data_IF_809012019207
#
_entry.id   IF_809012019207
#
_cell.length_a   1.000
_cell.length_b   1.000
_cell.length_c   1.000
_cell.angle_alpha   90.00
_cell.angle_beta   90.00
_cell.angle_gamma   90.00
#
_symmetry.space_group_name_H-M   'P 1'
#
loop_
_entity.id
_entity.type
_entity.pdbx_description
1 polymer ?
#
# COMPACT_ATOMS: atom_id res chain seq x y z
N UNK A 1 -14.66 39.55 26.20
CA UNK A 1 -14.62 38.38 26.64
C UNK A 1 -15.80 37.38 26.07
N UNK A 2 -16.52 37.89 25.40
CA UNK A 2 -17.95 36.82 24.82
C UNK A 2 -17.21 35.87 23.56
N UNK A 3 -16.60 36.56 22.51
CA UNK A 3 -16.60 36.16 21.37
C UNK A 3 -15.35 35.41 21.29
N UNK A 4 -14.14 34.81 22.19
CA UNK A 4 -13.55 34.23 22.59
C UNK A 4 -14.31 32.61 22.53
N UNK A 5 -15.21 32.44 23.22
CA UNK A 5 -16.04 31.21 23.70
C UNK A 5 -16.49 30.12 22.70
N UNK A 6 -16.99 31.72 21.35
CA UNK A 6 -17.72 30.96 20.57
C UNK A 6 -16.62 30.37 19.31
N UNK A 7 -15.63 30.74 19.36
CA UNK A 7 -14.55 29.85 18.29
C UNK A 7 -14.04 28.50 19.11
N UNK A 8 -13.85 28.95 20.14
CA UNK A 8 -13.49 27.17 20.98
C UNK A 8 -14.46 26.27 20.52
N UNK A 9 -15.94 26.49 20.95
CA UNK A 9 -17.02 25.61 20.47
C UNK A 9 -17.29 25.26 19.06
N UNK A 10 -16.54 26.32 17.84
CA UNK A 10 -16.63 25.85 16.74
C UNK A 10 -15.29 24.77 16.60
N UNK A 11 -14.42 25.01 17.18
CA UNK A 11 -13.31 23.88 17.36
C UNK A 11 -13.23 22.35 17.64
N UNK A 12 -14.11 22.08 18.80
CA UNK A 12 -14.80 20.88 19.34
C UNK A 12 -15.42 19.94 18.68
N UNK A 13 -16.29 21.13 17.86
CA UNK A 13 -17.25 20.52 16.90
C UNK A 13 -16.95 19.42 15.07
N UNK A 14 -15.83 20.42 15.00
CA UNK A 14 -15.27 19.72 13.83
C UNK A 14 -14.08 18.68 13.89
N UNK A 15 -13.39 18.46 14.62
CA UNK A 15 -12.75 16.95 15.41
C UNK A 15 -13.31 16.07 15.18
N UNK A 16 -14.91 15.24 15.20
CA UNK A 16 -15.18 14.13 15.22
C UNK A 16 -15.44 13.54 13.66
N UNK A 17 -16.05 14.51 13.22
CA UNK A 17 -16.02 14.21 11.53
C UNK A 17 -14.85 14.68 10.78
N UNK A 18 -13.54 14.68 11.38
CA UNK A 18 -12.18 14.61 10.09
C UNK A 18 -11.39 12.79 10.46
N UNK A 19 -11.93 12.61 12.35
CA UNK A 19 -11.13 10.99 12.53
C UNK A 19 -12.20 10.33 11.56
N UNK A 20 -13.50 10.40 12.02
CA UNK A 20 -14.59 9.46 10.89
C UNK A 20 -14.64 9.16 9.76
N UNK A 21 -14.19 9.88 9.03
CA UNK A 21 -13.89 10.30 7.82
C UNK A 21 -12.71 9.19 7.41
N UNK A 22 -11.94 9.46 8.18
CA UNK A 22 -10.38 9.07 7.67
C UNK A 22 -10.12 7.52 7.76
N UNK A 23 -11.17 6.86 8.97
CA UNK A 23 -11.74 5.80 9.55
C UNK A 23 -12.28 4.79 8.10
N UNK A 24 -13.22 5.60 7.74
CA UNK A 24 -14.51 5.19 6.34
C UNK A 24 -13.27 5.06 4.85
N UNK A 25 -12.54 5.64 5.05
CA UNK A 25 -11.59 5.53 3.87
C UNK A 25 -10.66 4.51 4.03
N UNK A 26 -10.04 4.15 5.27
CA UNK A 26 -9.18 2.97 5.65
C UNK A 26 -9.93 1.72 5.57
N UNK A 27 -11.15 1.77 6.18
CA UNK A 27 -11.83 0.44 6.27
C UNK A 27 -12.52 0.38 4.77
N UNK A 28 -12.43 1.40 3.59
CA UNK A 28 -12.24 1.08 2.24
C UNK A 28 -11.61 0.40 1.27
N UNK A 29 -10.26 0.83 1.63
CA UNK A 29 -8.87 0.89 1.70
C UNK A 29 -8.91 -0.77 2.08
N UNK A 30 -8.79 -1.08 3.37
CA UNK A 30 -8.76 -2.89 3.78
C UNK A 30 -9.63 -3.34 2.91
N UNK A 31 -10.74 -3.18 2.57
CA UNK A 31 -11.82 -3.80 1.77
C UNK A 31 -11.36 -4.05 0.44
N UNK A 32 -11.08 -3.31 -0.11
CA UNK A 32 -10.36 -3.41 -1.62
C UNK A 32 -8.87 -4.22 -1.73
N UNK A 33 -8.17 -4.39 -0.26
CA UNK A 33 -6.96 -4.88 -0.28
C UNK A 33 -7.05 -6.34 -0.26
N UNK A 34 -8.18 -6.70 0.62
CA UNK A 34 -8.60 -8.13 0.65
C UNK A 34 -9.18 -8.82 -0.53
N UNK A 35 -10.38 -8.05 -1.33
CA UNK A 35 -11.33 -8.16 -2.63
C UNK A 35 -10.14 -8.43 -3.82
N UNK A 36 -9.00 -7.43 -4.11
CA UNK A 36 -8.14 -7.73 -5.18
C UNK A 36 -6.75 -8.45 -4.53
N UNK A 37 -6.23 -9.01 -3.35
CA UNK A 37 -5.32 -9.64 -3.37
C UNK A 37 -5.86 -10.95 -3.39
N UNK A 38 -7.02 -11.21 -2.99
CA UNK A 38 -7.85 -12.71 -3.22
C UNK A 38 -7.57 -12.84 -4.69
N UNK A 39 -8.77 -11.98 -5.34
CA UNK A 39 -9.14 -12.02 -6.97
C UNK A 39 -7.39 -12.12 -7.74
N UNK A 40 -6.71 -11.62 -7.48
CA UNK A 40 -5.56 -11.90 -8.67
C UNK A 40 -4.12 -12.77 -7.81
N UNK A 41 -4.58 -13.71 -6.73
CA UNK A 41 -3.83 -14.91 -5.68
C UNK A 41 -2.65 -13.94 -5.66
N UNK A 42 -2.66 -12.93 -4.62
CA UNK A 42 -1.28 -12.11 -4.43
C UNK A 42 -1.96 -11.90 -2.67
N UNK A 43 -0.40 -12.67 -1.65
CA UNK A 43 -0.81 -12.86 -0.41
C UNK A 43 -1.38 -11.50 0.48
N UNK A 44 -2.23 -11.32 1.12
CA UNK A 44 -2.96 -10.00 1.47
C UNK A 44 -1.53 -9.16 2.21
N UNK A 45 -1.09 -10.43 2.79
CA UNK A 45 0.05 -9.39 4.18
C UNK A 45 1.13 -8.84 3.21
N UNK A 46 1.15 -9.23 1.63
CA UNK A 46 2.49 -8.75 1.20
C UNK A 46 1.81 -7.52 0.65
N UNK A 47 0.26 -7.55 -0.10
CA UNK A 47 -0.42 -6.23 -0.27
C UNK A 47 -0.53 -5.23 0.58
N UNK A 48 -0.79 -5.60 2.11
CA UNK A 48 -0.81 -4.83 3.86
C UNK A 48 0.55 -4.28 3.35
N UNK A 49 1.42 -4.96 3.93
CA UNK A 49 2.66 -4.36 3.61
C UNK A 49 3.40 -3.31 2.49
N UNK A 50 2.82 -3.81 0.99
CA UNK A 50 3.37 -2.79 0.59
C UNK A 50 2.59 -0.95 0.92
N UNK A 51 1.50 -1.36 1.10
CA UNK A 51 0.64 -0.25 1.10
C UNK A 51 0.89 0.71 2.20
N UNK A 52 1.12 -0.28 3.38
CA UNK A 52 2.21 0.92 4.47
C UNK A 52 3.38 1.56 4.15
N UNK A 53 3.94 0.42 3.88
CA UNK A 53 5.31 1.20 2.99
C UNK A 53 4.79 2.74 2.11
N UNK A 54 4.20 2.28 1.50
CA UNK A 54 4.02 3.28 0.01
C UNK A 54 3.33 4.41 0.67
N UNK A 55 2.13 4.62 1.73
CA UNK A 55 1.62 5.44 2.57
C UNK A 55 1.12 5.69 3.21
N UNK A 56 1.63 4.78 4.50
CA UNK A 56 0.81 4.52 5.83
C UNK A 56 -0.13 4.70 5.57
N UNK A 57 -1.01 4.16 4.28
CA UNK A 57 -2.53 4.08 4.58
C UNK A 57 -3.02 5.19 4.12
N UNK A 58 -2.25 6.25 3.53
CA UNK A 58 -2.75 7.97 3.37
C UNK A 58 -3.59 7.81 1.88
N UNK A 59 -4.63 8.32 1.20
CA UNK A 59 -5.49 7.93 0.43
C UNK A 59 -4.93 8.41 -0.50
N UNK A 60 -4.48 10.04 -0.88
CA UNK A 60 -3.91 10.30 -1.81
C UNK A 60 -2.57 10.63 -1.94
N UNK A 61 -1.48 10.69 -1.25
CA UNK A 61 -0.24 10.99 -1.17
C UNK A 61 0.31 11.42 -2.91
N UNK A 62 1.23 12.15 -2.85
CA UNK A 62 1.90 12.82 -4.18
C UNK A 62 3.36 12.67 -3.67
N UNK A 63 4.49 11.86 -3.97
CA UNK A 63 5.65 12.01 -4.07
C UNK A 63 6.40 12.48 -4.68
N UNK A 64 7.12 13.46 -3.70
CA UNK A 64 8.14 14.56 -4.94
C UNK A 64 8.75 13.88 -6.63
N UNK A 65 8.29 12.56 -6.66
CA UNK A 65 8.74 11.64 -7.77
C UNK A 65 7.91 11.67 -9.22
N UNK A 66 6.45 11.88 -8.15
CA UNK A 66 4.81 12.25 -9.03
C UNK A 66 4.23 10.66 -9.21
N UNK A 67 5.05 10.12 -7.79
CA UNK A 67 3.90 8.67 -7.86
C UNK A 67 3.10 9.27 -6.93
N UNK A 68 1.34 8.79 -6.89
CA UNK A 68 0.63 8.59 -6.22
C UNK A 68 -0.43 7.45 -5.82
N UNK A 69 -1.09 7.94 -4.44
CA UNK A 69 -2.25 7.30 -3.71
C UNK A 69 -1.75 6.20 -2.69
N UNK A 70 -2.55 5.03 -2.45
CA UNK A 70 -2.11 3.94 -1.84
C UNK A 70 -0.94 3.16 -1.72
N UNK A 71 -0.98 2.54 -3.08
CA UNK A 71 0.31 2.00 -4.04
C UNK A 71 1.32 2.77 -4.41
N UNK A 72 1.32 4.10 -4.28
CA UNK A 72 2.08 4.71 -4.93
C UNK A 72 2.80 4.85 -6.15
N UNK A 73 1.53 4.85 -7.15
CA UNK A 73 1.84 3.67 -8.69
C UNK A 73 2.90 5.60 -9.83
N UNK A 74 3.55 5.26 -10.06
CA UNK A 74 4.21 5.83 -11.25
C UNK A 74 3.63 6.14 -12.07
N UNK A 75 3.03 7.61 -13.25
CA UNK A 75 2.32 7.79 -14.16
C UNK A 75 2.26 6.60 -15.67
N UNK A 76 3.62 6.40 -15.63
CA UNK A 76 3.95 5.18 -16.54
C UNK A 76 3.45 3.56 -16.40
N UNK A 77 3.55 3.47 -14.99
CA UNK A 77 2.90 2.20 -14.29
C UNK A 77 1.51 2.60 -14.75
N UNK A 78 0.68 3.48 -14.17
CA UNK A 78 -0.60 3.51 -14.21
C UNK A 78 -1.15 3.60 -14.88
N UNK A 79 -0.55 4.30 -16.38
CA UNK A 79 -1.46 4.09 -17.78
C UNK A 79 -1.28 2.66 -18.21
N UNK A 80 -0.14 1.90 -18.13
CA UNK A 80 0.27 0.80 -18.58
C UNK A 80 -0.72 0.07 -18.13
N UNK A 81 -1.27 -0.10 -16.73
CA UNK A 81 -2.11 -0.51 -15.91
C UNK A 81 -3.71 -0.20 -16.16
N UNK A 82 -3.56 0.51 -16.94
CA UNK A 82 -5.46 1.12 -17.38
C UNK A 82 -5.95 1.74 -15.93
N UNK A 83 -4.83 2.63 -15.30
CA UNK A 83 -5.36 3.09 -14.19
C UNK A 83 -5.41 4.73 -14.16
N UNK A 84 -6.58 5.33 -14.49
CA UNK A 84 -6.92 6.59 -15.20
C UNK A 84 -6.63 7.44 -13.76
N UNK A 85 -7.68 6.83 -12.27
CA UNK A 85 -8.13 7.90 -11.05
C UNK A 85 -6.74 7.08 -10.09
N UNK A 86 -5.52 7.63 -10.37
CA UNK A 86 -4.40 7.47 -8.90
C UNK A 86 -4.61 7.37 -7.39
N UNK A 87 -5.37 8.68 -7.31
CA UNK A 87 -6.35 9.21 -5.59
C UNK A 87 -7.57 8.48 -6.00
N UNK A 88 -8.04 7.11 -6.73
CA UNK A 88 -9.43 6.56 -6.30
C UNK A 88 -8.19 5.43 -6.22
N UNK A 89 -8.60 4.82 -4.39
CA UNK A 89 -9.07 4.24 -3.62
C UNK A 89 -8.84 2.56 -4.72
N UNK A 90 -10.21 2.00 -4.96
CA UNK A 90 -10.44 0.57 -5.91
C UNK A 90 -9.61 0.78 -6.83
N UNK A 91 -9.38 1.85 -7.94
CA UNK A 91 -8.01 1.98 -8.90
C UNK A 91 -6.79 1.82 -8.29
N UNK A 92 -6.46 2.36 -7.78
CA UNK A 92 -4.95 2.46 -7.21
C UNK A 92 -4.92 1.57 -6.41
N UNK A 93 -5.45 0.50 -5.53
CA UNK A 93 -5.04 -0.87 -4.92
C UNK A 93 -5.49 -1.88 -6.64
N UNK A 94 -6.19 -1.62 -6.92
CA UNK A 94 -6.20 -2.80 -8.01
C UNK A 94 -4.99 -2.82 -8.90
N UNK A 95 -4.61 -1.53 -9.40
CA UNK A 95 -3.75 -1.32 -10.58
C UNK A 95 -2.19 -2.23 -9.49
N UNK A 96 -2.08 -1.75 -8.46
CA UNK A 96 -0.99 -2.10 -7.53
C UNK A 96 -0.74 -3.30 -7.19
N UNK A 97 -1.94 -3.88 -7.04
CA UNK A 97 -1.96 -5.61 -7.12
C UNK A 97 -1.92 -6.32 -8.40
N UNK A 98 -2.59 -5.65 -9.21
CA UNK A 98 -2.20 -6.28 -10.98
C UNK A 98 -0.62 -6.64 -11.54
N UNK A 99 0.16 -5.50 -10.72
CA UNK A 99 1.25 -5.50 -10.49
C UNK A 99 2.46 -5.74 -10.39
N UNK A 100 2.03 -5.98 -8.59
CA UNK A 100 2.42 -7.19 -7.68
C UNK A 100 2.08 -8.70 -8.28
N UNK A 101 0.80 -8.80 -8.91
CA UNK A 101 0.70 -10.29 -9.33
C UNK A 101 1.44 -10.26 -10.41
N UNK A 102 2.00 -9.65 -11.25
CA UNK A 102 2.95 -9.82 -12.90
C UNK A 102 4.19 -10.26 -12.05
N UNK A 103 4.76 -9.06 -11.18
CA UNK A 103 5.55 -9.31 -10.77
C UNK A 103 6.41 -10.50 -10.07
N UNK A 104 5.41 -11.50 -9.31
CA UNK A 104 5.49 -12.54 -8.76
C UNK A 104 5.42 -13.88 -9.61
N UNK A 105 4.84 -13.27 -10.92
CA UNK A 105 4.76 -14.57 -11.72
C UNK A 105 6.07 -14.23 -12.72
N UNK A 106 6.69 -13.41 -12.74
CA UNK A 106 7.53 -12.79 -13.37
C UNK A 106 9.29 -13.10 -12.71
N UNK A 107 8.58 -13.10 -11.51
CA UNK A 107 10.28 -13.45 -10.63
C UNK A 107 9.74 -15.16 -9.51
N UNK A 108 9.47 -15.66 -9.99
CA UNK A 108 8.44 -17.07 -9.85
C UNK A 108 8.47 -17.04 -8.07
N UNK A 109 7.99 -16.33 -7.58
CA UNK A 109 7.26 -15.88 -5.96
C UNK A 109 8.56 -15.41 -5.27
N UNK A 110 10.16 -15.21 -6.12
CA UNK A 110 10.96 -14.38 -4.93
C UNK A 110 10.49 -13.39 -4.19
N UNK A 111 10.26 -13.16 -3.33
CA UNK A 111 9.41 -12.27 -2.82
C UNK A 111 10.68 -10.91 -2.43
N UNK A 112 12.15 -11.32 -2.35
CA UNK A 112 13.13 -10.05 -2.32
C UNK A 112 13.05 -9.58 -3.83
N UNK A 113 13.24 -10.68 -4.99
CA UNK A 113 12.85 -9.84 -6.37
C UNK A 113 11.33 -9.27 -6.86
N UNK A 114 10.43 -9.85 -6.41
CA UNK A 114 9.61 -9.07 -6.39
C UNK A 114 9.16 -7.46 -5.50
N UNK A 115 9.36 -7.41 -4.45
CA UNK A 115 9.89 -6.28 -3.53
C UNK A 115 10.67 -5.38 -4.27
N UNK A 116 11.72 -5.60 -4.68
CA UNK A 116 12.79 -4.87 -5.66
C UNK A 116 12.28 -4.70 -6.82
N UNK A 117 11.65 -5.36 -7.52
CA UNK A 117 10.30 -4.66 -8.36
C UNK A 117 10.03 -3.89 -8.67
N UNK A 118 9.15 -4.18 -7.35
CA UNK A 118 7.97 -3.08 -7.54
C UNK A 118 9.11 -1.58 -7.01
N UNK A 119 9.87 -1.76 -5.97
CA UNK A 119 10.49 -0.45 -5.72
C UNK A 119 11.49 0.21 -6.81
N UNK A 120 12.25 -0.79 -8.53
CA UNK A 120 13.13 -0.09 -8.87
C UNK A 120 12.66 -0.02 -10.36
N UNK A 121 11.51 -0.95 -10.50
CA UNK A 121 11.08 -1.44 -11.53
C UNK A 121 12.11 -2.50 -12.03
N UNK A 122 10.59 -3.40 -12.99
CA UNK A 122 11.50 -5.11 -13.21
C UNK A 122 12.41 -5.18 -13.87
N UNK A 123 12.73 -4.21 -14.94
CA UNK A 123 13.62 -4.12 -15.72
C UNK A 123 15.05 -4.47 -15.61
N UNK A 124 15.15 -3.82 -14.37
CA UNK A 124 17.07 -3.46 -13.78
C UNK A 124 16.86 -4.99 -12.97
N UNK A 125 15.35 -5.28 -12.07
CA UNK A 125 15.81 -6.11 -11.48
C UNK A 125 16.07 -7.47 -12.23
N UNK A 126 15.20 -7.74 -13.24
CA UNK A 126 15.16 -8.97 -14.20
C UNK A 126 16.81 -9.30 -15.06
N UNK A 127 17.02 -7.83 -15.19
CA UNK A 127 18.56 -7.66 -15.26
C UNK A 127 19.83 -8.34 -14.66
N UNK A 128 19.51 -7.69 -13.21
CA UNK A 128 20.45 -7.77 -12.41
C UNK A 128 20.63 -9.15 -10.79
N UNK A 129 19.03 -9.28 -11.11
CA UNK A 129 18.67 -10.18 -9.87
C UNK A 129 19.25 -10.22 -8.70
N UNK A 130 19.76 -10.93 -7.50
CA UNK A 130 20.02 -10.72 -6.19
C UNK A 130 21.31 -9.98 -6.38
N UNK A 131 21.95 -9.65 -7.65
CA UNK A 131 23.26 -8.94 -7.66
C UNK A 131 22.84 -7.66 -7.49
N UNK A 132 21.66 -7.27 -7.89
CA UNK A 132 21.48 -5.62 -7.74
C UNK A 132 21.41 -4.83 -6.31
N UNK A 133 22.60 -4.60 -6.15
CA UNK A 133 23.50 -3.52 -4.66
C UNK A 133 23.06 -2.29 -4.69
N UNK A 134 21.32 -2.26 -4.97
CA UNK A 134 21.26 -0.71 -4.40
C UNK A 134 20.26 -0.52 -2.95
N UNK A 135 21.13 0.46 -2.41
CA UNK A 135 20.98 0.59 -0.88
C UNK A 135 19.80 1.29 -0.62
N UNK A 136 18.86 1.84 -1.47
CA UNK A 136 17.61 2.21 -1.18
C UNK A 136 16.77 0.83 -1.15
N UNK A 137 16.81 0.22 -2.57
CA UNK A 137 16.01 -1.34 -2.69
C UNK A 137 16.43 -2.18 -1.84
N UNK A 138 17.44 -2.22 -1.33
CA UNK A 138 18.21 -3.17 -0.22
C UNK A 138 16.92 -2.63 1.09
N UNK A 139 17.02 -1.86 1.42
CA UNK A 139 16.37 -0.84 2.62
C UNK A 139 14.68 -0.88 2.04
N UNK A 140 14.32 -0.99 1.03
CA UNK A 140 12.80 -1.10 0.70
C UNK A 140 12.58 -1.93 0.94
N UNK A 141 13.06 -3.47 0.32
CA UNK A 141 12.83 -4.99 0.54
C UNK A 141 13.14 -5.57 1.95
N UNK A 142 13.70 -4.92 2.86
CA UNK A 142 13.85 -5.07 4.58
C UNK A 142 12.94 -4.50 5.20
N UNK A 143 12.20 -3.24 4.51
CA UNK A 143 11.51 -2.77 5.57
C UNK A 143 9.51 -3.85 5.21
N UNK A 144 9.88 -3.97 3.39
CA UNK A 144 8.34 -4.53 3.11
C UNK A 144 8.52 -6.13 3.82
N UNK A 145 9.76 -7.00 4.13
CA UNK A 145 10.05 -7.99 5.17
C UNK A 145 9.60 -7.99 6.30
N UNK A 146 9.91 -6.87 6.91
CA UNK A 146 9.66 -6.41 8.21
C UNK A 146 7.98 -6.27 8.57
N UNK A 147 7.51 -5.39 7.80
CA UNK A 147 6.00 -5.35 7.36
C UNK A 147 5.10 -6.48 6.79
N UNK A 148 5.70 -7.11 6.27
CA UNK A 148 4.89 -8.71 5.69
C UNK A 148 4.85 -10.24 7.18
N UNK A 149 6.23 -9.64 8.09
CA UNK A 149 6.56 -10.84 9.36
C UNK A 149 5.58 -10.19 10.13
N UNK A 150 5.21 -8.93 10.35
CA UNK A 150 4.03 -8.62 11.21
C UNK A 150 3.02 -8.89 11.02
N UNK A 151 2.43 -8.60 10.10
CA UNK A 151 1.03 -8.86 9.15
C UNK A 151 0.50 -10.43 9.84
N UNK A 152 1.50 -11.08 8.53
CA UNK A 152 1.43 -12.61 9.00
C UNK A 152 1.08 -12.83 10.48
N UNK A 153 2.49 -12.34 11.25
CA UNK A 153 2.05 -12.89 12.70
C UNK A 153 0.83 -12.20 13.54
N UNK A 154 0.04 -11.21 12.92
CA UNK A 154 -0.74 -10.46 13.57
C UNK A 154 -2.07 -11.54 12.91
N UNK A 155 -2.51 -12.03 11.28
CA UNK A 155 -3.50 -12.15 11.21
C UNK A 155 -3.39 -13.94 11.57
N UNK A 156 -2.32 -14.42 12.03
CA UNK A 156 -2.55 -16.15 12.77
C UNK A 156 -2.53 -16.15 14.38
N UNK A 157 -2.44 -14.87 14.78
CA UNK A 157 -3.32 -15.08 16.10
C UNK A 157 -4.17 -14.67 16.58
N UNK A 158 -4.75 -13.65 15.13
CA UNK A 158 -6.46 -13.55 14.89
C UNK A 158 -7.60 -14.71 15.02
N UNK A 159 -6.13 -15.77 13.87
CA UNK A 159 -7.15 -16.37 13.38
C UNK A 159 -7.28 -17.93 14.43
N UNK A 160 -6.12 -17.83 15.32
CA UNK A 160 -6.13 -19.21 16.14
C UNK A 160 -7.14 -18.52 17.43
N UNK A 161 -6.94 -16.99 17.72
CA UNK A 161 -8.56 -17.01 18.27
C UNK A 161 -9.83 -17.18 18.22
N UNK A 162 -10.09 -16.66 16.56
CA UNK A 162 -11.52 -17.05 16.38
C UNK A 162 -11.80 -18.70 16.56
N UNK A 163 -11.07 -19.72 15.78
CA UNK A 163 -10.64 -20.76 16.24
C UNK A 163 -11.25 -21.69 17.85
N UNK A 164 -10.96 -20.88 18.70
CA UNK A 164 -10.91 -21.56 20.15
C UNK A 164 -13.00 -21.30 20.32
#
# INVERSE_FOLDING_TARGET
MKMQWCLLLIAVLMLPNCLAQTTGKRAEAEYYVRSYAQHYHVPETLVRAVVERESNWQVCPVSPKGAVGLMQLMPATAQRLGVHGRCNISQNISGGVRYLAWLMRLFHGDFRLVAAGYYAGEDIVARRGLSYRNRDVIAYVQRIRNSYLRESTSMNSFRSEVLR
#
